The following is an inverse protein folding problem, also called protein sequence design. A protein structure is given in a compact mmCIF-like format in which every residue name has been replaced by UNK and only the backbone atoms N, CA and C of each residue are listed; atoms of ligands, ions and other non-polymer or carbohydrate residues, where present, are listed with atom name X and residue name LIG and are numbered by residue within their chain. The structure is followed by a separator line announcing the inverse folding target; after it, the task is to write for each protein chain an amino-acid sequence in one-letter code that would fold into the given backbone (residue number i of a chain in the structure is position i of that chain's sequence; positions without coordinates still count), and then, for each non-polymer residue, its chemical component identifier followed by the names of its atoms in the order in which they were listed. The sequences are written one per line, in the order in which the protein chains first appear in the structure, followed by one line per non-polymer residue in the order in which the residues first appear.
data_IF_603664369593
#
_entry.id   IF_603664369593
#
_cell.length_a   1.000
_cell.length_b   1.000
_cell.length_c   1.000
_cell.angle_alpha   90.00
_cell.angle_beta   90.00
_cell.angle_gamma   90.00
#
_symmetry.space_group_name_H-M   'P 1'
#
loop_
_entity.id
_entity.type
_entity.pdbx_description
1 polymer ?
#
# COMPACT_ATOMS: atom_id res chain seq x y z
N UNK A 1 41.23 12.94 8.12
CA UNK A 1 40.85 12.85 6.48
C UNK A 1 41.18 13.00 5.99
N UNK A 2 41.64 12.55 4.65
CA UNK A 2 42.40 12.96 3.75
C UNK A 2 41.44 13.26 1.96
N UNK A 3 41.30 14.78 2.22
CA UNK A 3 41.05 15.06 1.46
C UNK A 3 41.21 14.97 -0.17
N UNK A 4 40.52 13.98 -0.93
CA UNK A 4 40.99 13.55 -2.91
C UNK A 4 40.51 15.15 -3.29
N UNK A 5 41.39 15.64 -3.98
CA UNK A 5 41.47 17.17 -4.62
C UNK A 5 40.55 16.65 -6.05
N UNK A 6 40.07 15.50 -6.79
CA UNK A 6 39.31 15.56 -7.50
C UNK A 6 38.72 14.42 -7.48
N UNK A 7 36.61 14.07 -8.18
CA UNK A 7 36.56 12.76 -8.28
C UNK A 7 37.36 11.82 -8.84
N UNK A 8 37.13 10.41 -7.99
CA UNK A 8 38.77 9.79 -8.78
C UNK A 8 37.77 9.04 -9.60
N UNK A 9 35.94 8.72 -9.81
CA UNK A 9 35.30 8.46 -10.43
C UNK A 9 34.56 9.31 -11.76
N UNK A 10 35.14 10.47 -12.26
CA UNK A 10 35.43 11.21 -13.43
C UNK A 10 35.56 10.55 -14.20
N UNK A 11 36.59 9.72 -14.59
CA UNK A 11 37.18 9.41 -15.81
C UNK A 11 36.65 7.74 -15.89
N UNK A 12 35.98 7.27 -15.15
CA UNK A 12 35.77 5.76 -15.28
C UNK A 12 34.53 5.68 -16.58
N UNK A 13 35.06 4.73 -17.43
CA UNK A 13 34.15 4.68 -18.65
C UNK A 13 33.33 3.26 -17.77
N UNK A 14 31.82 3.76 -17.34
CA UNK A 14 31.11 3.16 -17.22
C UNK A 14 31.08 1.61 -18.13
N UNK A 15 31.24 0.45 -18.24
CA UNK A 15 30.91 -0.57 -18.84
C UNK A 15 29.54 -0.72 -19.63
N UNK A 16 29.14 -0.29 -20.72
CA UNK A 16 28.24 -0.76 -21.73
C UNK A 16 27.37 -1.69 -20.75
N UNK A 17 26.35 -1.29 -19.76
CA UNK A 17 25.80 -2.18 -18.94
C UNK A 17 25.45 -2.95 -19.86
N UNK A 18 24.96 -3.90 -20.26
CA UNK A 18 23.95 -4.34 -20.89
C UNK A 18 22.97 -5.13 -20.31
N UNK A 19 22.93 -4.91 -18.78
CA UNK A 19 21.76 -5.66 -17.99
C UNK A 19 20.43 -4.03 -18.35
N UNK A 20 20.79 -2.65 -18.37
CA UNK A 20 19.97 -1.64 -18.92
C UNK A 20 18.98 -2.58 -19.71
N UNK A 21 18.86 -3.43 -20.56
CA UNK A 21 18.54 -3.91 -21.73
C UNK A 21 17.28 -4.82 -20.72
N UNK A 22 17.60 -5.43 -19.60
CA UNK A 22 16.78 -6.06 -18.73
C UNK A 22 16.20 -5.47 -17.54
N UNK A 23 16.36 -4.25 -17.65
CA UNK A 23 15.16 -3.47 -16.64
C UNK A 23 13.54 -4.72 -16.61
N UNK A 24 13.31 -5.23 -15.69
CA UNK A 24 12.27 -5.64 -15.28
C UNK A 24 11.04 -4.54 -15.30
N UNK A 25 10.37 -4.84 -16.61
CA UNK A 25 9.00 -4.22 -16.69
C UNK A 25 8.67 -3.60 -15.51
N UNK A 26 8.33 -2.43 -15.03
CA UNK A 26 7.77 -2.00 -14.00
C UNK A 26 6.18 -2.89 -13.81
N UNK A 27 6.19 -3.91 -12.33
CA UNK A 27 4.75 -4.51 -12.60
C UNK A 27 3.76 -3.67 -12.10
N UNK A 28 2.87 -4.30 -12.83
CA UNK A 28 1.30 -3.24 -12.46
C UNK A 28 0.59 -4.21 -13.03
N UNK A 29 -1.01 -3.82 -12.97
CA UNK A 29 -1.75 -4.68 -13.52
C UNK A 29 -2.71 -3.88 -15.01
N UNK A 30 -2.82 -4.72 -16.25
CA UNK A 30 -3.33 -3.62 -16.50
C UNK A 30 -5.08 -4.40 -16.45
N UNK A 31 -5.91 -3.52 -17.29
CA UNK A 31 -7.31 -3.26 -16.83
C UNK A 31 -7.79 -4.18 -16.48
N UNK A 32 -7.92 -5.58 -17.78
CA UNK A 32 -8.08 -6.74 -17.42
C UNK A 32 -8.07 -7.64 -16.00
N UNK A 33 -6.76 -7.44 -15.54
CA UNK A 33 -5.95 -8.24 -15.17
C UNK A 33 -6.66 -7.45 -13.33
N UNK A 34 -6.69 -6.23 -13.46
CA UNK A 34 -7.15 -5.23 -12.24
C UNK A 34 -8.87 -5.86 -12.09
N UNK A 35 -9.72 -6.05 -13.01
CA UNK A 35 -10.81 -5.97 -13.19
C UNK A 35 -11.01 -7.33 -12.29
N UNK A 36 -10.21 -8.70 -13.17
CA UNK A 36 -10.07 -9.73 -12.43
C UNK A 36 -10.16 -10.22 -11.14
N UNK A 37 -8.94 -9.22 -10.57
CA UNK A 37 -8.59 -9.14 -9.18
C UNK A 37 -9.58 -8.75 -8.46
N UNK A 38 -9.65 -7.66 -8.64
CA UNK A 38 -11.17 -6.63 -7.80
C UNK A 38 -12.26 -7.66 -8.29
N UNK A 39 -12.27 -8.84 -8.72
CA UNK A 39 -13.98 -9.22 -8.96
C UNK A 39 -13.75 -10.84 -8.51
N UNK A 40 -12.69 -11.17 -8.06
CA UNK A 40 -11.97 -12.24 -7.49
C UNK A 40 -12.30 -11.79 -5.67
N UNK A 41 -11.89 -10.56 -5.31
CA UNK A 41 -12.07 -9.58 -3.85
C UNK A 41 -13.30 -9.84 -3.36
N UNK A 42 -14.40 -9.13 -4.41
CA UNK A 42 -15.75 -9.12 -4.68
C UNK A 42 -16.15 -10.99 -3.49
N UNK A 43 -15.97 -12.13 -4.73
CA UNK A 43 -16.02 -13.24 -4.32
C UNK A 43 -15.50 -13.73 -2.62
N UNK A 44 -14.79 -13.12 -1.80
CA UNK A 44 -14.27 -13.52 -0.75
C UNK A 44 -15.56 -13.71 0.04
N UNK A 45 -15.29 -14.85 0.94
CA UNK A 45 -15.99 -14.78 2.00
C UNK A 45 -15.48 -13.97 2.96
N UNK A 46 -16.29 -12.38 3.35
CA UNK A 46 -16.15 -11.22 3.71
C UNK A 46 -17.08 -11.69 5.35
N UNK A 47 -17.55 -12.80 5.81
CA UNK A 47 -18.00 -12.70 7.11
C UNK A 47 -16.63 -13.44 7.61
N UNK A 48 -15.85 -13.75 7.46
CA UNK A 48 -14.43 -13.77 8.01
C UNK A 48 -13.80 -12.18 7.94
N UNK A 49 -12.87 -11.64 8.91
CA UNK A 49 -12.95 -10.55 9.20
C UNK A 49 -11.26 -10.68 8.68
N UNK A 50 -10.50 -11.76 8.18
CA UNK A 50 -9.50 -11.78 7.74
C UNK A 50 -10.05 -11.16 6.12
N UNK A 51 -10.54 -12.07 5.35
CA UNK A 51 -10.65 -11.42 4.20
C UNK A 51 -11.18 -10.11 4.12
N UNK A 52 -12.17 -9.51 4.85
CA UNK A 52 -12.58 -8.10 4.78
C UNK A 52 -11.38 -7.37 5.22
N UNK A 53 -10.45 -7.45 6.14
CA UNK A 53 -9.65 -6.69 6.66
C UNK A 53 -8.16 -6.42 5.15
N UNK A 54 -8.47 -7.76 4.57
CA UNK A 54 -7.40 -8.04 3.25
C UNK A 54 -7.99 -7.39 2.06
N UNK A 55 -9.28 -7.13 1.90
CA UNK A 55 -10.30 -6.67 0.92
C UNK A 55 -9.86 -5.46 0.66
N UNK A 56 -10.06 -4.79 1.66
CA UNK A 56 -10.09 -3.45 2.05
C UNK A 56 -8.86 -2.61 1.89
N UNK A 57 -7.89 -2.82 2.76
CA UNK A 57 -6.33 -3.42 2.72
C UNK A 57 -6.04 -2.94 1.03
N UNK A 58 -6.50 -3.85 0.29
CA UNK A 58 -5.82 -3.87 -0.94
C UNK A 58 -6.69 -2.91 -1.76
N UNK A 59 -8.13 -2.74 -1.95
CA UNK A 59 -8.71 -1.65 -2.50
C UNK A 59 -8.01 -0.13 -2.31
N UNK A 60 -8.19 -0.21 -0.75
CA UNK A 60 -7.36 1.02 -0.08
C UNK A 60 -5.85 1.64 -0.92
N UNK A 61 -4.93 0.57 -1.24
CA UNK A 61 -3.73 1.01 -1.60
C UNK A 61 -4.31 1.20 -3.33
N UNK A 62 -5.18 0.52 -3.50
CA UNK A 62 -5.57 1.10 -5.54
C UNK A 62 -6.12 2.43 -5.48
N UNK A 63 -6.62 2.38 -4.40
CA UNK A 63 -7.63 3.60 -4.57
C UNK A 63 -6.47 4.99 -4.39
N UNK A 64 -5.44 5.00 -3.21
CA UNK A 64 -4.66 5.94 -3.13
C UNK A 64 -3.24 5.95 -3.42
N UNK A 65 -2.84 4.79 -3.86
CA UNK A 65 -1.53 4.55 -4.27
C UNK A 65 -0.50 4.43 -3.24
N UNK A 66 -0.57 4.55 -1.92
CA UNK A 66 -0.08 4.84 -0.91
C UNK A 66 0.89 3.55 -0.97
N UNK A 67 2.25 3.90 -0.67
CA UNK A 67 2.79 2.38 0.03
C UNK A 67 2.64 1.99 1.27
N UNK A 68 2.76 0.16 1.03
CA UNK A 68 2.06 -0.26 1.76
C UNK A 68 2.49 -0.46 3.84
N UNK A 69 3.91 0.24 3.56
CA UNK A 69 4.14 0.56 5.52
C UNK A 69 3.21 2.03 5.34
N UNK A 70 3.18 2.79 4.61
CA UNK A 70 2.47 3.98 4.58
C UNK A 70 1.22 3.90 5.57
N UNK A 71 0.08 2.32 4.32
CA UNK A 71 -0.71 3.00 4.64
C UNK A 71 -0.58 1.60 6.11
N UNK A 72 -0.09 0.69 6.37
CA UNK A 72 -0.09 0.05 7.99
C UNK A 72 0.71 0.88 8.94
N UNK A 73 0.74 2.08 8.79
CA UNK A 73 1.57 3.28 9.70
C UNK A 73 0.03 4.40 10.05
N UNK A 74 -0.39 3.96 9.95
CA UNK A 74 -1.99 4.70 10.00
C UNK A 74 -2.89 4.63 11.15
N UNK A 75 -3.51 5.56 11.01
CA UNK A 75 -4.17 5.61 12.56
C UNK A 75 -5.37 6.40 12.14
N UNK A 76 -6.84 5.85 12.78
CA UNK A 76 -8.08 6.49 12.42
C UNK A 76 -8.30 8.25 13.07
N UNK A 77 -7.24 8.31 13.08
CA UNK A 77 -6.81 10.40 13.37
C UNK A 77 -6.27 10.45 12.33
N UNK A 78 -5.65 9.93 11.33
CA UNK A 78 -4.55 10.34 10.06
C UNK A 78 -5.92 10.57 8.80
N UNK A 79 -7.09 9.88 8.89
CA UNK A 79 -8.11 9.73 7.75
C UNK A 79 -9.33 11.16 8.49
N UNK A 80 -9.57 11.82 7.79
CA UNK A 80 -10.41 12.90 7.60
C UNK A 80 -11.53 11.83 7.01
N UNK A 81 -12.62 11.46 7.25
CA UNK A 81 -13.83 11.00 6.46
C UNK A 81 -14.53 11.90 6.57
N UNK A 82 -14.65 13.22 6.21
CA UNK A 82 -15.74 13.80 6.66
C UNK A 82 -15.49 14.73 4.93
N UNK A 83 -14.03 15.38 5.11
CA UNK A 83 -13.81 15.78 4.27
C UNK A 83 -12.73 15.26 3.08
N UNK A 84 -12.87 13.59 3.53
CA UNK A 84 -12.26 12.65 2.13
C UNK A 84 -10.89 12.70 2.07
N UNK A 85 -9.85 12.98 2.86
CA UNK A 85 -8.83 12.92 2.98
C UNK A 85 -7.92 12.05 3.94
N UNK A 86 -6.71 11.32 3.37
CA UNK A 86 -5.60 10.58 3.79
C UNK A 86 -4.73 11.38 4.22
N UNK A 87 -4.48 11.95 5.38
CA UNK A 87 -2.95 11.99 5.67
C UNK A 87 -1.38 11.22 6.20
N UNK A 88 -0.79 11.58 4.85
CA UNK A 88 0.08 10.13 4.82
C UNK A 88 1.52 11.29 5.55
N UNK A 89 1.51 10.91 7.11
CA UNK A 89 2.72 11.31 7.82
C UNK A 89 3.92 10.60 8.54
N UNK A 90 3.20 9.27 8.44
CA UNK A 90 4.29 8.35 9.29
C UNK A 90 4.18 6.87 8.44
N UNK A 91 5.03 6.17 8.26
CA UNK A 91 5.47 4.95 7.67
C UNK A 91 6.55 4.15 8.98
N UNK A 92 5.91 2.38 8.81
CA UNK A 92 6.75 1.75 9.42
C UNK A 92 8.12 1.32 9.00
N UNK A 93 8.96 0.88 9.98
CA UNK A 93 10.17 0.63 9.36
C UNK A 93 9.80 -1.19 9.42
N UNK A 94 11.00 -1.49 9.11
CA UNK A 94 11.38 -3.28 9.15
C UNK A 94 11.07 -3.86 10.62
N UNK A 95 11.44 -3.26 11.40
CA UNK A 95 11.46 -3.62 13.30
C UNK A 95 9.96 -2.83 13.35
N UNK A 96 8.88 -2.61 12.92
CA UNK A 96 7.67 -2.44 12.92
C UNK A 96 7.61 -1.53 13.71
N UNK A 97 8.34 -0.14 14.15
CA UNK A 97 8.81 1.18 14.53
C UNK A 97 8.13 2.01 13.71
N UNK A 98 6.99 2.94 14.18
CA UNK A 98 6.86 4.42 13.50
C UNK A 98 7.78 5.06 13.14
N UNK A 99 7.95 5.78 12.20
CA UNK A 99 8.92 6.36 11.55
C UNK A 99 8.69 7.74 10.73
N UNK A 100 9.32 8.85 11.04
CA UNK A 100 8.86 10.23 9.76
C UNK A 100 9.04 9.92 9.00
N UNK A 101 8.60 10.05 7.59
CA UNK A 101 9.13 10.11 6.19
C UNK A 101 10.49 10.83 5.95
N UNK A 102 10.89 9.70 5.21
CA UNK A 102 12.45 9.86 5.32
C UNK A 102 13.01 11.70 4.51
N UNK A 103 11.86 12.12 3.96
CA UNK A 103 12.18 13.48 3.68
C UNK A 103 10.61 14.08 3.65
N UNK A 104 10.80 15.74 3.17
CA UNK A 104 9.35 16.42 3.78
C UNK A 104 8.72 16.69 2.29
N UNK A 105 9.14 15.91 1.67
CA UNK A 105 8.09 15.47 -0.05
C UNK A 105 7.84 14.74 0.58
N UNK A 106 7.66 13.54 1.58
CA UNK A 106 7.28 12.23 1.55
C UNK A 106 5.74 12.64 2.78
N UNK A 107 5.60 13.58 3.02
CA UNK A 107 4.39 14.27 3.69
C UNK A 107 3.41 14.48 2.75
N UNK A 108 2.73 13.90 2.86
CA UNK A 108 1.27 14.47 1.46
C UNK A 108 -0.05 13.81 2.05
N UNK A 109 -1.10 15.23 1.26
CA UNK A 109 -2.53 14.53 1.56
C UNK A 109 -2.81 14.16 0.40
N UNK A 110 -3.79 13.03 0.60
CA UNK A 110 -4.64 12.38 -0.67
C UNK A 110 -6.13 12.53 -0.42
N UNK A 111 -6.42 13.01 -1.79
CA UNK A 111 -7.82 13.14 -1.62
C UNK A 111 -8.51 11.64 -2.16
N UNK A 112 -9.62 10.90 -1.58
CA UNK A 112 -10.21 9.71 -1.86
C UNK A 112 -11.65 10.20 -1.85
N UNK A 113 -12.33 9.15 -2.86
CA UNK A 113 -13.48 8.88 -3.32
C UNK A 113 -14.47 8.56 -2.49
N UNK A 114 -15.61 8.78 -2.53
CA UNK A 114 -16.79 8.31 -1.69
C UNK A 114 -17.13 7.36 -1.44
N UNK A 115 -16.72 6.30 -2.60
CA UNK A 115 -16.90 4.99 -2.36
C UNK A 115 -15.40 4.23 -1.58
N UNK A 116 -14.36 4.59 -1.28
CA UNK A 116 -13.14 4.71 -0.29
C UNK A 116 -13.50 5.25 0.89
N UNK A 117 -14.32 6.33 1.10
CA UNK A 117 -14.83 6.99 2.31
C UNK A 117 -15.99 5.95 2.85
N UNK A 118 -16.87 5.63 1.79
CA UNK A 118 -17.69 4.54 2.16
C UNK A 118 -16.94 2.95 2.63
N UNK A 119 -16.54 2.52 2.49
CA UNK A 119 -15.72 1.17 2.41
C UNK A 119 -15.35 1.79 3.70
N UNK A 120 -14.30 2.77 4.20
CA UNK A 120 -13.78 2.99 5.19
C UNK A 120 -14.49 3.37 6.22
N UNK A 121 -15.76 3.92 6.40
CA UNK A 121 -16.43 3.99 7.82
C UNK A 121 -17.17 2.14 7.55
N UNK A 122 -17.41 1.78 6.87
CA UNK A 122 -18.13 0.07 7.58
C UNK A 122 -16.90 -0.63 7.89
N UNK A 123 -15.87 -0.30 7.45
CA UNK A 123 -14.26 -1.54 7.72
C UNK A 123 -14.28 -0.68 9.75
N UNK A 124 -13.92 0.99 9.76
CA UNK A 124 -14.07 0.79 11.40
C UNK A 124 -15.03 0.44 11.88
N UNK A 125 -15.90 0.31 11.52
CA UNK A 125 -17.52 -0.27 12.17
C UNK A 125 -17.24 -1.99 12.73
N UNK A 126 -16.68 -2.46 11.90
CA UNK A 126 -16.17 -3.53 11.58
C UNK A 126 -14.94 -3.93 12.57
N UNK A 127 -14.09 -3.20 12.88
CA UNK A 127 -12.85 -3.75 12.61
C UNK A 127 -13.01 -3.43 14.93
N UNK A 128 -13.91 -2.32 14.74
CA UNK A 128 -14.38 -1.50 16.37
C UNK A 128 -15.29 -2.98 16.87
N UNK A 129 -16.13 -3.52 16.11
CA UNK A 129 -16.70 -4.60 16.70
C UNK A 129 -15.88 -5.85 17.04
N UNK A 130 -14.70 -6.56 16.05
CA UNK A 130 -13.98 -7.35 16.47
C UNK A 130 -13.56 -7.28 17.62
N UNK A 131 -12.51 -5.73 17.85
CA UNK A 131 -11.14 -5.21 19.24
C UNK A 131 -12.10 -5.44 19.74
N UNK A 132 -13.79 -5.35 20.21
CA UNK A 132 -14.69 -5.10 21.14
C UNK A 132 -14.86 -6.42 21.60
N UNK A 133 -14.84 -7.99 20.67
CA UNK A 133 -14.83 -9.25 21.79
C UNK A 133 -13.69 -9.99 22.47
N UNK A 134 -12.69 -8.68 22.44
CA UNK A 134 -11.04 -9.37 22.75
C UNK A 134 -11.05 -8.48 23.57
N UNK A 135 -12.13 -7.38 24.03
CA UNK A 135 -12.11 -6.26 25.29
C UNK A 135 -10.56 -5.02 24.91
N UNK A 136 -10.34 -5.00 23.47
CA UNK A 136 -9.62 -4.39 22.80
C UNK A 136 -10.37 -2.53 22.65
N UNK A 137 -9.22 -1.80 22.16
CA UNK A 137 -9.75 -0.79 21.33
C UNK A 137 -8.51 -0.08 20.31
N UNK A 138 -9.56 -0.43 19.06
CA UNK A 138 -8.82 -0.25 17.77
C UNK A 138 -8.15 1.42 17.72
N UNK A 139 -6.94 1.66 17.26
CA UNK A 139 -6.38 2.74 16.35
C UNK A 139 -5.69 3.00 15.06
N UNK A 140 -5.21 1.56 15.15
CA UNK A 140 -4.29 1.57 13.77
C UNK A 140 -5.70 0.94 12.58
N UNK A 141 -5.41 1.97 11.98
CA UNK A 141 -6.56 1.25 10.53
C UNK A 141 -6.23 -0.32 10.04
N UNK A 142 -4.90 -0.58 9.88
CA UNK A 142 -4.86 -1.97 9.28
C UNK A 142 -4.19 -2.50 10.30
N UNK A 143 -4.80 -2.78 11.53
CA UNK A 143 -4.13 -3.59 12.84
C UNK A 143 -4.39 -5.17 12.84
N UNK A 144 -3.33 -5.97 13.29
CA UNK A 144 -3.42 -7.53 13.50
C UNK A 144 -4.14 -7.89 15.01
N UNK A 145 -4.90 -7.12 15.63
CA UNK A 145 -5.00 -7.24 16.87
C UNK A 145 -4.04 -8.06 17.63
N UNK A 146 -3.06 -8.31 17.85
CA UNK A 146 -2.41 -9.12 18.45
C UNK A 146 -0.75 -8.43 18.54
N UNK A 147 -0.25 -7.63 17.51
CA UNK A 147 1.05 -7.27 17.70
C UNK A 147 0.92 -5.45 17.44
N UNK A 148 -0.42 -5.14 17.49
CA UNK A 148 -0.50 -3.70 17.23
C UNK A 148 -0.41 -3.44 15.19
N UNK A 149 0.42 -4.04 14.70
CA UNK A 149 0.63 -3.69 13.22
C UNK A 149 1.19 -5.12 12.80
N UNK A 150 0.81 -5.54 11.66
CA UNK A 150 0.96 -6.94 10.94
C UNK A 150 2.34 -6.63 10.34
N UNK A 151 2.62 -7.93 10.50
CA UNK A 151 4.06 -8.46 9.76
C UNK A 151 4.17 -8.30 8.41
N UNK A 152 4.82 -7.62 7.49
CA UNK A 152 4.89 -7.23 6.60
C UNK A 152 5.55 -8.75 5.41
N UNK A 153 6.12 -9.70 5.89
CA UNK A 153 6.39 -10.95 5.62
C UNK A 153 5.05 -11.86 5.20
N UNK A 154 4.01 -12.21 6.75
CA UNK A 154 2.75 -12.49 6.11
C UNK A 154 1.84 -12.07 5.46
N UNK A 155 1.64 -10.67 5.11
CA UNK A 155 1.13 -10.19 4.04
C UNK A 155 1.28 -10.27 2.80
N UNK A 156 2.72 -10.12 3.00
CA UNK A 156 3.41 -10.41 0.99
C UNK A 156 2.74 -12.33 0.76
N UNK A 157 3.20 -12.61 1.90
CA UNK A 157 2.83 -14.70 1.50
C UNK A 157 1.15 -14.15 1.11
N UNK A 158 0.21 -13.73 2.31
CA UNK A 158 -1.42 -13.81 2.01
C UNK A 158 -1.58 -13.20 0.25
N UNK A 159 -0.85 -11.94 0.40
CA UNK A 159 -1.50 -11.50 -0.96
C UNK A 159 -0.72 -12.38 -2.06
N UNK A 160 0.55 -12.85 -2.51
CA UNK A 160 0.72 -13.60 -3.00
C UNK A 160 0.02 -15.28 -3.07
N UNK A 161 -0.60 -15.54 -2.24
CA UNK A 161 -1.83 -16.96 -2.77
C UNK A 161 -3.08 -16.06 -3.45
N UNK A 162 -3.47 -14.58 -2.73
CA UNK A 162 -4.58 -14.14 -3.62
C UNK A 162 -4.61 -13.93 -4.77
N UNK A 163 -2.99 -13.47 -5.47
CA UNK A 163 -2.82 -13.54 -6.87
C UNK A 163 -3.01 -13.96 -7.66
N UNK A 164 -2.78 -15.80 -7.04
CA UNK A 164 -2.23 -17.03 -7.12
C UNK A 164 -4.02 -17.36 -7.74
N UNK A 165 -4.53 -16.85 -6.52
CA UNK A 165 -6.17 -17.50 -6.55
C UNK A 165 -7.03 -16.79 -7.76
N UNK A 166 -6.81 -15.63 -7.74
CA UNK A 166 -7.62 -14.89 -8.97
C UNK A 166 -6.60 -14.80 -10.04
N UNK A 167 -6.30 -15.61 -10.60
CA UNK A 167 -5.01 -16.03 -11.52
C UNK A 167 -4.80 -14.85 -12.23
N UNK A 168 -3.83 -14.01 -11.63
CA UNK A 168 -3.41 -12.66 -11.63
C UNK A 168 -1.89 -12.67 -11.88
N UNK A 169 -0.87 -11.88 -12.65
CA UNK A 169 0.56 -11.83 -12.41
C UNK A 169 0.45 -11.42 -10.70
N UNK A 170 1.88 -11.68 -10.20
CA UNK A 170 2.44 -11.08 -8.90
C UNK A 170 3.33 -9.97 -8.88
N UNK A 171 2.44 -8.79 -8.73
CA UNK A 171 2.73 -7.48 -9.21
C UNK A 171 3.42 -7.09 -7.75
N UNK A 172 2.79 -7.50 -6.63
CA UNK A 172 3.70 -7.36 -5.01
C UNK A 172 2.76 -6.06 -4.66
N UNK A 173 3.10 -5.57 -3.63
CA UNK A 173 2.27 -4.21 -2.78
C UNK A 173 2.87 -3.01 -3.86
N UNK A 174 4.20 -3.11 -4.29
CA UNK A 174 4.28 -1.68 -5.24
C UNK A 174 3.60 -1.86 -6.13
N UNK A 175 3.37 -3.02 -6.56
CA UNK A 175 2.50 -2.99 -7.85
C UNK A 175 1.21 -2.48 -7.92
N UNK A 176 -0.05 -2.35 -6.97
CA UNK A 176 -0.90 -1.21 -6.52
C UNK A 176 -0.05 -0.34 -6.50
N UNK A 177 0.91 1.02 -5.84
CA UNK A 177 0.80 2.06 -6.65
C UNK A 177 1.49 2.31 -7.97
N UNK A 178 1.86 0.98 -9.10
CA UNK A 178 1.97 1.63 -10.13
C UNK A 178 0.86 1.33 -10.89
N UNK A 179 -0.04 0.45 -10.05
CA UNK A 179 -1.29 0.71 -11.33
C UNK A 179 -2.21 1.10 -11.00
N UNK A 180 -2.41 2.11 -9.62
CA UNK A 180 -2.53 3.61 -9.41
C UNK A 180 -2.11 4.75 -10.15
N UNK A 181 -0.85 4.55 -10.20
CA UNK A 181 -0.54 5.97 -10.65
C UNK A 181 -0.89 5.58 -12.94
N UNK A 182 -0.63 4.59 -12.97
CA UNK A 182 -1.14 4.06 -14.58
C UNK A 182 -2.31 4.67 -14.92
N UNK A 183 -3.70 4.08 -13.69
CA UNK A 183 -5.02 4.77 -14.05
C UNK A 183 -4.85 6.08 -13.95
N UNK A 184 -4.75 7.09 -13.10
CA UNK A 184 -4.55 8.25 -13.27
C UNK A 184 -3.99 9.19 -14.48
N UNK A 185 -3.06 8.52 -15.34
CA UNK A 185 -2.20 8.82 -16.60
C UNK A 185 -3.19 8.13 -17.34
N UNK A 186 -4.16 7.39 -17.25
CA UNK A 186 -5.00 7.13 -18.60
C UNK A 186 -5.81 7.45 -18.16
N UNK A 187 -6.54 8.35 -17.20
CA UNK A 187 -8.09 9.02 -17.07
C UNK A 187 -7.43 10.55 -17.37
N UNK A 188 -6.29 10.85 -17.47
CA UNK A 188 -5.77 11.96 -18.09
C UNK A 188 -5.79 13.33 -16.81
N UNK A 189 -5.06 12.79 -15.71
CA UNK A 189 -4.76 13.24 -14.82
C UNK A 189 -3.33 13.47 -14.03
N UNK A 190 -2.50 14.65 -14.71
CA UNK A 190 -1.79 14.91 -14.29
C UNK A 190 -1.22 14.88 -12.51
N UNK A 191 0.11 14.22 -12.80
CA UNK A 191 0.60 13.84 -11.43
C UNK A 191 1.39 14.99 -10.81
#
# INVERSE_FOLDING_TARGET
MQAIPSNPARDVVLPRNTQKAKRKKVKHFENQELKKFLGYLDNLDTHRYRYYYETTLYKFLLATGCRINEALALSWSDIDLDNAVVHITKTLNRDIEINSPKSKASYRDIDIDQATVSMLKQYKLRQTKEAWKIGQRERVVFSDFIHEYPSSSRLKRRLQTHFKRADVPNIGFHGFRHTHASLLLNSGIPY
#
